data_IF_989698930684
#
_entry.id   IF_989698930684
#
_cell.length_a   1.000
_cell.length_b   1.000
_cell.length_c   1.000
_cell.angle_alpha   90.00
_cell.angle_beta   90.00
_cell.angle_gamma   90.00
#
_symmetry.space_group_name_H-M   'P 1'
#
loop_
_entity.id
_entity.type
_entity.pdbx_description
1 polymer ?
#
# COMPACT_ATOMS: atom_id res chain seq x y z
N UNK A 1 -0.03 21.22 0.73
CA UNK A 1 -0.96 20.30 1.70
C UNK A 1 -1.66 19.07 0.75
N UNK A 2 -1.95 18.14 0.44
CA UNK A 2 -2.30 16.75 -0.04
C UNK A 2 -4.10 17.16 0.41
N UNK A 3 -4.61 17.65 -0.81
CA UNK A 3 -6.41 16.98 -0.44
C UNK A 3 -6.70 16.05 -0.26
N UNK A 4 -7.30 15.19 0.56
CA UNK A 4 -8.11 14.25 0.71
C UNK A 4 -8.98 13.63 -0.87
N UNK A 5 -9.53 14.44 -0.67
CA UNK A 5 -10.48 14.36 -2.38
C UNK A 5 -9.51 14.03 -3.50
N UNK A 6 -8.68 14.31 -3.59
CA UNK A 6 -7.35 13.84 -4.71
C UNK A 6 -7.36 12.66 -4.41
N UNK A 7 -6.61 12.11 -3.01
CA UNK A 7 -6.34 10.91 -2.74
C UNK A 7 -7.13 9.65 -2.99
N UNK A 8 -8.34 10.05 -2.54
CA UNK A 8 -9.42 9.02 -2.61
C UNK A 8 -9.53 8.98 -3.58
N UNK A 9 -9.72 9.92 -5.36
CA UNK A 9 -10.09 9.62 -6.44
C UNK A 9 -9.48 8.58 -6.97
N UNK A 10 -8.12 9.11 -6.75
CA UNK A 10 -6.77 7.64 -7.07
C UNK A 10 -6.89 6.23 -6.77
N UNK A 11 -7.19 6.30 -5.43
CA UNK A 11 -8.15 4.91 -4.78
C UNK A 11 -9.00 4.07 -5.43
N UNK A 12 -9.77 5.44 -5.98
CA UNK A 12 -11.27 4.92 -6.30
C UNK A 12 -11.03 4.45 -7.77
N UNK A 13 -10.07 4.61 -8.53
CA UNK A 13 -9.89 4.14 -9.81
C UNK A 13 -9.33 2.82 -10.06
N UNK A 14 -8.54 2.18 -8.78
CA UNK A 14 -8.04 1.37 -8.77
C UNK A 14 -8.92 -0.21 -8.58
N UNK A 15 -10.53 0.79 -7.67
CA UNK A 15 -11.02 -0.48 -7.59
C UNK A 15 -11.94 -0.68 -8.64
N UNK A 16 -11.94 -2.00 -9.18
CA UNK A 16 -12.66 -2.58 -10.65
C UNK A 16 -12.00 -4.17 -10.84
N UNK A 17 -12.48 -4.99 -11.18
CA UNK A 17 -12.36 -6.13 -12.10
C UNK A 17 -11.07 -7.04 -11.18
N UNK A 18 -11.85 -6.96 -9.39
CA UNK A 18 -11.41 -7.98 -8.79
C UNK A 18 -10.63 -7.32 -7.99
N UNK A 19 -10.62 -6.01 -7.69
CA UNK A 19 -9.80 -5.30 -6.38
C UNK A 19 -11.23 -4.85 -5.79
N UNK A 20 -11.25 -5.10 -4.35
CA UNK A 20 -12.24 -4.72 -3.96
C UNK A 20 -12.11 -3.31 -2.96
N UNK A 21 -10.68 -4.01 -2.25
CA UNK A 21 -10.19 -2.77 -1.25
C UNK A 21 -8.98 -1.89 -1.37
N UNK A 22 -8.80 -0.90 -1.03
CA UNK A 22 -7.46 -0.35 -1.70
C UNK A 22 -7.22 0.46 -0.38
N UNK A 23 -5.81 1.11 0.17
CA UNK A 23 -6.03 2.40 1.44
C UNK A 23 -4.57 2.50 2.02
N UNK A 24 -4.61 3.36 1.52
CA UNK A 24 -3.10 4.24 2.23
C UNK A 24 -3.45 4.56 3.72
N UNK A 25 -2.25 4.29 4.38
CA UNK A 25 -2.22 4.04 5.95
C UNK A 25 -0.31 4.78 6.43
N UNK A 26 -0.39 5.20 7.25
CA UNK A 26 1.20 5.46 7.59
C UNK A 26 1.88 3.89 7.99
N UNK A 27 2.87 3.98 8.15
CA UNK A 27 3.53 3.19 8.66
C UNK A 27 3.37 2.30 10.21
N UNK A 28 2.76 3.31 11.11
CA UNK A 28 2.42 2.83 12.30
C UNK A 28 1.06 2.03 12.37
N UNK A 29 0.42 1.85 10.81
CA UNK A 29 -1.13 1.18 10.59
C UNK A 29 -1.98 2.60 10.65
N UNK A 30 -2.00 3.15 11.30
CA UNK A 30 -3.03 4.21 10.99
C UNK A 30 -3.54 4.52 9.25
N UNK A 31 -5.08 3.98 9.46
CA UNK A 31 -5.34 4.50 7.98
C UNK A 31 -5.97 6.06 8.10
N UNK A 32 -5.17 6.39 6.50
CA UNK A 32 -5.59 7.70 5.92
C UNK A 32 -6.48 8.03 5.22
N UNK A 33 -6.62 6.71 4.22
CA UNK A 33 -7.63 7.00 3.21
C UNK A 33 -7.88 5.34 2.51
N UNK A 34 -9.59 4.70 2.30
CA UNK A 34 -9.42 4.08 2.35
C UNK A 34 -10.78 3.56 1.60
N UNK A 35 -11.12 2.74 -0.09
CA UNK A 35 -11.72 2.72 -1.21
C UNK A 35 -12.18 1.47 -1.18
N UNK A 36 -13.47 1.36 -1.23
CA UNK A 36 -14.07 -0.35 -1.98
C UNK A 36 -14.47 -0.62 -0.55
N UNK A 37 -14.64 -1.73 -0.68
CA UNK A 37 -15.10 -2.80 0.79
C UNK A 37 -14.29 -2.02 2.01
N UNK A 38 -15.30 -2.49 3.24
CA UNK A 38 -14.66 -2.09 4.46
C UNK A 38 -13.36 -2.42 4.95
N UNK A 39 -12.65 -1.92 5.32
CA UNK A 39 -11.17 -2.56 5.81
C UNK A 39 -11.29 -1.90 7.34
N UNK A 40 -11.19 -3.14 8.05
CA UNK A 40 -10.66 -2.89 9.61
C UNK A 40 -9.16 -2.08 10.07
N UNK A 41 -9.29 -1.60 10.98
CA UNK A 41 -7.67 -0.82 11.76
C UNK A 41 -7.15 -1.31 12.10
N UNK A 42 -7.85 -2.97 12.36
CA UNK A 42 -7.03 -4.35 12.64
C UNK A 42 -6.07 -4.78 11.70
N UNK A 43 -6.64 -4.70 10.39
CA UNK A 43 -6.29 -5.39 9.36
C UNK A 43 -4.90 -4.33 8.73
N UNK A 44 -5.06 -3.20 9.03
CA UNK A 44 -4.18 -2.19 8.48
C UNK A 44 -2.96 -2.43 9.11
N UNK A 45 -3.30 -2.70 10.98
CA UNK A 45 -2.36 -2.63 11.94
C UNK A 45 -1.49 -4.39 11.50
N UNK A 46 -1.84 -5.07 11.28
CA UNK A 46 -1.63 -6.65 10.69
C UNK A 46 -0.45 -6.42 9.62
N UNK A 47 -0.72 -5.60 8.03
CA UNK A 47 0.22 -5.63 7.26
C UNK A 47 1.06 -4.75 8.03
N UNK A 48 0.83 -3.42 8.41
CA UNK A 48 1.74 -2.87 9.04
C UNK A 48 2.93 -3.50 9.70
N UNK A 49 2.43 -3.92 10.34
CA UNK A 49 3.56 -5.48 11.37
C UNK A 49 4.44 -6.47 10.38
N UNK A 50 3.80 -6.74 9.41
CA UNK A 50 4.09 -7.85 8.22
C UNK A 50 4.91 -7.10 7.31
N UNK A 51 4.66 -5.82 7.63
CA UNK A 51 5.89 -4.82 5.90
C UNK A 51 7.09 -4.41 6.87
N UNK A 52 7.17 -4.23 8.17
CA UNK A 52 8.04 -4.12 8.97
C UNK A 52 9.11 -5.22 9.33
N UNK A 53 8.67 -6.28 9.23
CA UNK A 53 9.29 -7.26 9.69
C UNK A 53 10.07 -8.55 8.52
N UNK A 54 9.14 -8.06 7.56
CA UNK A 54 9.84 -8.62 6.29
C UNK A 54 10.99 -7.48 5.79
N UNK A 55 10.74 -5.93 5.87
CA UNK A 55 11.54 -5.24 5.62
C UNK A 55 13.02 -5.38 6.75
N UNK A 56 12.97 -5.69 7.54
CA UNK A 56 13.91 -5.60 8.19
C UNK A 56 15.07 -7.34 8.48
N UNK A 57 13.73 -8.11 7.85
CA UNK A 57 14.91 -9.55 6.80
C UNK A 57 15.75 -9.60 6.14
N UNK A 58 15.27 -8.68 4.96
CA UNK A 58 15.37 -8.62 3.74
C UNK A 58 16.79 -7.22 4.20
N UNK A 59 16.34 -6.59 4.55
CA UNK A 59 18.07 -5.67 5.00
C UNK A 59 18.91 -5.92 5.62
N UNK A 60 18.50 -7.09 6.75
CA UNK A 60 19.83 -7.78 7.44
C UNK A 60 20.24 -9.02 6.98
N UNK A 61 19.23 -9.72 5.86
CA UNK A 61 20.00 -10.69 5.19
C UNK A 61 20.25 -10.86 3.82
N UNK A 62 20.02 -9.88 2.66
CA UNK A 62 20.38 -9.65 1.69
C UNK A 62 21.13 -8.12 1.38
N UNK A 63 21.22 -7.48 2.72
CA UNK A 63 22.32 -6.37 2.05
C UNK A 63 21.91 -5.55 1.12
N UNK A 64 22.24 -5.89 -0.28
CA UNK A 64 21.66 -5.02 -1.17
C UNK A 64 20.19 -4.75 -1.79
N UNK A 65 19.32 -5.67 -1.52
CA UNK A 65 18.08 -5.86 -1.80
C UNK A 65 17.23 -5.47 -0.65
N UNK A 66 15.99 -4.68 -0.87
CA UNK A 66 15.12 -4.33 -0.82
C UNK A 66 13.49 -4.87 -0.66
N UNK A 67 13.05 -4.96 0.33
CA UNK A 67 11.85 -5.18 -0.01
C UNK A 67 10.86 -4.65 -0.95
N UNK A 68 10.64 -4.64 -2.16
CA UNK A 68 9.71 -4.23 -2.72
C UNK A 68 8.36 -4.53 -3.10
N UNK A 69 8.15 -5.30 -2.81
CA UNK A 69 6.38 -5.57 -2.35
C UNK A 69 6.30 -6.88 -1.51
N UNK A 70 5.16 -6.97 -0.73
CA UNK A 70 5.02 -7.90 -0.02
C UNK A 70 3.24 -8.70 -0.87
N UNK A 71 3.23 -9.72 -0.80
CA UNK A 71 2.45 -10.68 -1.67
C UNK A 71 1.57 -11.68 -0.79
N UNK A 72 0.75 -11.52 0.11
CA UNK A 72 0.02 -12.47 0.51
C UNK A 72 -1.79 -13.14 0.28
N UNK A 73 -1.48 -14.70 -0.05
CA UNK A 73 -2.21 -15.10 -0.42
C UNK A 73 -3.14 -15.48 0.42
N UNK A 74 -4.34 -16.12 0.67
CA UNK A 74 -5.35 -16.07 1.65
C UNK A 74 -6.31 -16.94 0.34
N UNK A 75 -6.92 -17.87 1.58
CA UNK A 75 -7.95 -18.86 0.70
C UNK A 75 -9.25 -17.98 0.09
N UNK A 76 -9.60 -17.02 0.81
CA UNK A 76 -10.64 -15.85 -0.11
C UNK A 76 -10.27 -14.84 -0.78
N UNK A 77 -8.74 -14.48 -0.42
CA UNK A 77 -8.26 -13.35 -1.05
C UNK A 77 -7.21 -13.11 -1.54
N UNK A 78 -6.60 -12.35 -2.12
CA UNK A 78 -5.46 -12.07 -2.31
C UNK A 78 -4.49 -10.67 -2.01
N UNK A 79 -3.72 -10.70 -1.62
CA UNK A 79 -3.50 -9.21 -0.65
C UNK A 79 -2.04 -8.89 -1.11
N UNK A 80 -1.88 -7.27 -1.81
CA UNK A 80 -0.27 -6.73 -2.37
C UNK A 80 -0.23 -5.39 -1.37
N UNK A 81 0.69 -5.27 -0.92
CA UNK A 81 1.40 -3.99 -0.50
C UNK A 81 3.02 -3.43 -0.72
N UNK A 82 3.21 -2.09 -0.55
CA UNK A 82 4.18 -1.97 -0.86
C UNK A 82 4.24 -0.03 0.07
N UNK A 83 5.24 0.16 0.21
CA UNK A 83 5.24 1.40 1.03
C UNK A 83 6.10 2.38 -0.39
N UNK A 84 5.43 3.53 -0.10
CA UNK A 84 6.00 4.62 -0.26
C UNK A 84 6.20 5.75 0.36
N UNK A 85 7.22 6.31 0.27
CA UNK A 85 7.95 7.29 1.49
C UNK A 85 7.57 6.86 3.16
N UNK A 86 7.04 7.25 3.82
CA UNK A 86 6.62 6.77 5.00
C UNK A 86 4.98 6.50 5.23
N UNK A 87 4.48 5.87 4.03
CA UNK A 87 3.04 5.53 3.44
C UNK A 87 3.16 3.86 3.06
N UNK A 88 2.15 3.13 3.63
CA UNK A 88 1.71 2.08 3.33
C UNK A 88 0.76 1.52 2.06
N UNK A 89 0.95 1.47 1.19
CA UNK A 89 -0.42 1.28 0.40
C UNK A 89 -0.50 -0.25 0.02
N UNK A 90 -1.75 -0.64 0.39
CA UNK A 90 -2.05 -1.94 -0.02
C UNK A 90 -3.67 -2.28 -0.86
N UNK A 91 -3.73 -3.43 -1.64
CA UNK A 91 -4.67 -3.68 -2.11
C UNK A 91 -4.88 -4.98 -1.66
N UNK A 92 -6.35 -4.80 -1.81
CA UNK A 92 -7.08 -6.35 -0.86
C UNK A 92 -8.16 -6.82 -2.13
N UNK A 93 -7.61 -7.55 -3.31
CA UNK A 93 -8.43 -9.06 -4.62
C UNK A 93 -9.18 -9.86 -4.17
N UNK A 94 -9.62 -9.80 -5.16
CA UNK A 94 -10.51 -11.44 -5.30
C UNK A 94 -9.44 -12.76 -5.40
N UNK A 95 -9.70 -13.53 -5.04
CA UNK A 95 -8.98 -14.58 -4.82
C UNK A 95 -8.16 -15.39 -6.40
N UNK A 96 -9.58 -14.86 -7.34
CA UNK A 96 -9.24 -15.58 -8.56
C UNK A 96 -8.65 -14.17 -9.72
N UNK A 97 -8.07 -13.34 -8.87
CA UNK A 97 -7.49 -12.62 -9.95
C UNK A 97 -6.04 -12.44 -10.43
N UNK A 98 -5.50 -12.32 -11.46
CA UNK A 98 -4.26 -13.17 -12.31
C UNK A 98 -3.32 -11.95 -11.30
N UNK A 99 -1.96 -12.40 -10.20
CA UNK A 99 -1.39 -11.93 -9.83
C UNK A 99 -0.52 -10.69 -10.56
N UNK A 100 -0.17 -11.21 -11.87
CA UNK A 100 0.31 -9.99 -12.41
C UNK A 100 -0.18 -9.24 -12.92
N UNK A 101 -1.86 -9.24 -12.69
CA UNK A 101 -2.64 -8.10 -13.00
C UNK A 101 -2.55 -7.36 -12.06
N UNK A 102 -2.39 -7.87 -10.39
CA UNK A 102 -2.79 -7.18 -9.07
C UNK A 102 -1.54 -5.77 -8.96
N UNK A 103 -0.44 -6.59 -9.48
CA UNK A 103 1.16 -6.40 -9.47
C UNK A 103 1.15 -4.78 -10.13
N UNK A 104 0.55 -5.24 -11.40
CA UNK A 104 0.43 -3.91 -12.47
C UNK A 104 -0.41 -2.75 -11.72
N UNK A 105 -1.13 -3.14 -11.09
CA UNK A 105 -2.26 -2.04 -10.58
C UNK A 105 -1.50 -1.54 -9.74
N UNK A 106 -0.81 -2.29 -8.85
CA UNK A 106 0.00 -0.95 -7.49
C UNK A 106 1.00 -0.71 -8.09
N UNK A 107 1.80 -1.10 -8.99
CA UNK A 107 2.79 -0.05 -9.68
C UNK A 107 2.18 1.14 -10.12
N UNK A 108 0.83 0.73 -10.95
CA UNK A 108 0.28 2.29 -11.79
C UNK A 108 -0.06 3.13 -10.45
N UNK A 109 -0.63 2.48 -9.84
CA UNK A 109 -1.37 3.26 -8.40
C UNK A 109 0.00 4.33 -7.76
N UNK A 110 1.08 3.19 -7.62
CA UNK A 110 2.42 3.83 -6.69
C UNK A 110 2.77 4.99 -7.65
N UNK A 111 2.76 4.76 -8.88
CA UNK A 111 3.60 5.72 -9.48
C UNK A 111 2.87 7.19 -9.78
N UNK A 112 1.05 6.87 -9.93
CA UNK A 112 0.54 8.07 -9.37
C UNK A 112 0.15 8.75 -8.28
N UNK A 113 0.58 8.05 -7.02
CA UNK A 113 0.88 8.61 -6.23
C UNK A 113 1.95 8.97 -5.68
N UNK A 114 3.42 8.67 -6.23
CA UNK A 114 4.90 9.17 -5.96
C UNK A 114 4.06 10.30 -6.64
N UNK A 115 3.61 10.88 -8.09
CA UNK A 115 3.38 12.06 -8.63
C UNK A 115 3.25 13.21 -7.91
N UNK A 116 1.92 12.68 -7.17
CA UNK A 116 0.90 13.63 -5.95
C UNK A 116 1.84 13.87 -5.15
N UNK A 117 2.39 13.04 -4.49
CA UNK A 117 3.33 13.09 -3.09
C UNK A 117 4.54 14.19 -3.10
N UNK A 118 5.52 13.96 -4.39
CA UNK A 118 6.57 14.16 -4.65
C UNK A 118 6.91 15.28 -3.85
N UNK A 119 6.05 16.75 -4.74
CA UNK A 119 6.33 17.94 -4.45
C UNK A 119 5.96 18.25 -2.70
N UNK A 120 5.83 17.14 -1.98
CA UNK A 120 5.75 17.10 -0.44
C UNK A 120 6.49 16.51 0.52
N UNK A 121 7.46 15.65 -0.57
CA UNK A 121 8.45 14.86 0.13
C UNK A 121 9.21 14.64 1.55
N UNK A 122 9.62 16.60 1.48
CA UNK A 122 10.81 16.91 2.10
C UNK A 122 9.91 17.11 3.56
N UNK A 123 8.56 17.51 3.53
CA UNK A 123 7.61 17.95 4.55
C UNK A 123 7.37 16.30 5.11
N UNK A 124 7.10 15.43 4.20
CA UNK A 124 6.60 14.19 5.09
C UNK A 124 8.03 13.30 5.63
N UNK A 125 9.35 13.82 5.40
CA UNK A 125 10.39 13.01 5.44
C UNK A 125 10.87 13.90 7.09
N UNK A 126 10.60 15.49 6.61
CA UNK A 126 10.84 16.13 8.41
C UNK A 126 9.99 15.81 9.47
N UNK A 127 8.28 15.24 9.36
CA UNK A 127 7.09 14.82 10.10
C UNK A 127 8.00 13.80 10.93
N UNK A 128 8.64 12.77 9.87
CA UNK A 128 8.87 11.37 10.36
C UNK A 128 10.86 11.27 11.62
N UNK A 129 11.26 12.52 11.43
CA UNK A 129 12.48 12.53 12.31
C UNK A 129 12.14 13.53 13.69
#
# INVERSE_FOLDING_TARGET
MIKFSALSNLLKKVISNGIDTVFISRISGEILCVEGKECKQTFADLISSMWFEYYQIGEASLKEEKLSCLLIENDDSNVITTNLYSYIVCMKANKNIKLGILRKNLESLTQNLNKMLEPFKDIIIKKEE
#
